data_IF_233516453842
#
_entry.id   IF_233516453842
#
_cell.length_a   1.000
_cell.length_b   1.000
_cell.length_c   1.000
_cell.angle_alpha   90.00
_cell.angle_beta   90.00
_cell.angle_gamma   90.00
#
_symmetry.space_group_name_H-M   'P 1'
#
loop_
_entity.id
_entity.type
_entity.pdbx_description
1 polymer ?
#
# COMPACT_ATOMS: atom_id res chain seq x y z
N UNK A 1 -18.13 0.65 23.37
CA UNK A 1 -17.65 1.13 22.10
C UNK A 1 -16.87 1.76 21.59
N UNK A 2 -15.37 0.98 21.44
CA UNK A 2 -13.84 2.20 21.01
C UNK A 2 -14.46 2.80 19.75
N UNK A 3 -14.31 3.92 19.78
CA UNK A 3 -14.59 4.99 18.12
C UNK A 3 -13.44 4.97 17.82
N UNK A 4 -13.40 4.77 16.09
CA UNK A 4 -11.87 4.96 15.50
C UNK A 4 -11.97 5.62 14.61
N UNK A 5 -10.74 6.54 13.97
CA UNK A 5 -11.12 6.92 12.42
C UNK A 5 -10.71 6.21 11.29
N UNK A 6 -12.12 6.18 10.43
CA UNK A 6 -12.39 5.61 9.52
C UNK A 6 -12.20 6.40 8.36
N UNK A 7 -10.88 5.64 7.29
CA UNK A 7 -10.90 6.48 5.56
C UNK A 7 -11.57 5.29 4.32
N UNK A 8 -12.56 6.13 3.84
CA UNK A 8 -12.61 5.51 2.39
C UNK A 8 -11.37 5.83 1.35
N UNK A 9 -11.17 4.69 1.07
CA UNK A 9 -10.04 4.20 0.31
C UNK A 9 -10.58 4.01 -1.28
N UNK A 10 -9.92 4.96 -2.57
CA UNK A 10 -10.05 4.40 -3.76
C UNK A 10 -8.90 3.52 -3.76
N UNK A 11 -9.11 2.03 -4.58
CA UNK A 11 -7.82 1.00 -4.63
C UNK A 11 -7.18 0.76 -5.69
N UNK A 12 -5.69 1.24 -5.73
CA UNK A 12 -5.27 0.67 -7.27
C UNK A 12 -5.44 -0.71 -8.38
N UNK A 13 -5.80 -1.69 -7.15
CA UNK A 13 -5.90 -3.13 -7.26
C UNK A 13 -7.34 -2.78 -7.34
N UNK A 14 -8.01 -2.48 -7.22
CA UNK A 14 -9.95 -2.70 -7.47
C UNK A 14 -9.68 -3.11 -9.00
N UNK A 15 -10.26 -3.96 -9.61
CA UNK A 15 -10.80 -3.88 -10.55
C UNK A 15 -12.34 -3.41 -11.19
N UNK A 16 -12.57 -2.83 -12.21
CA UNK A 16 -14.44 -2.22 -12.26
C UNK A 16 -15.45 -2.81 -11.69
N UNK A 17 -15.26 -4.65 -11.66
CA UNK A 17 -16.56 -4.99 -11.46
C UNK A 17 -16.19 -5.23 -9.59
N UNK A 18 -15.65 -4.63 -9.00
CA UNK A 18 -15.63 -4.38 -7.79
C UNK A 18 -15.14 -3.04 -7.43
N UNK A 19 -15.21 -2.03 -8.29
CA UNK A 19 -14.98 -1.36 -8.22
C UNK A 19 -15.71 0.15 -6.88
N UNK A 20 -15.47 0.21 -5.63
CA UNK A 20 -16.17 1.16 -4.57
C UNK A 20 -15.21 1.56 -3.78
N UNK A 21 -15.46 2.41 -2.98
CA UNK A 21 -14.26 2.76 -1.91
C UNK A 21 -14.55 2.24 -1.15
N UNK A 22 -13.57 1.75 -0.63
CA UNK A 22 -12.98 0.43 0.64
C UNK A 22 -12.89 1.32 1.81
N UNK A 23 -13.22 0.72 2.94
CA UNK A 23 -13.10 1.45 4.47
C UNK A 23 -11.59 0.82 5.20
N UNK A 24 -10.89 1.69 5.96
CA UNK A 24 -9.56 1.17 6.47
C UNK A 24 -9.43 2.04 7.96
N UNK A 25 -8.86 1.31 8.62
CA UNK A 25 -8.91 1.76 9.96
C UNK A 25 -7.58 3.05 10.04
N UNK A 26 -7.79 4.01 10.36
CA UNK A 26 -6.45 4.94 10.68
C UNK A 26 -5.77 4.66 11.90
N UNK A 27 -4.32 4.03 12.06
CA UNK A 27 -3.39 4.18 13.04
C UNK A 27 -3.24 5.45 13.90
N UNK A 28 -3.25 5.16 15.09
CA UNK A 28 -3.08 6.28 15.97
C UNK A 28 -2.07 7.38 15.35
N UNK A 29 -0.57 7.07 14.85
CA UNK A 29 0.36 7.33 14.55
C UNK A 29 0.36 7.88 12.96
N UNK A 30 -0.79 7.62 11.78
CA UNK A 30 -1.10 8.60 10.87
C UNK A 30 -2.49 8.93 10.66
N UNK A 31 -3.06 9.18 11.97
CA UNK A 31 -4.26 10.39 12.19
C UNK A 31 -4.37 11.60 11.67
N UNK A 32 -3.18 12.22 11.76
CA UNK A 32 -2.78 13.71 11.66
C UNK A 32 -2.90 13.93 10.33
N UNK A 33 -2.03 12.88 9.60
CA UNK A 33 -1.76 12.77 7.62
C UNK A 33 -2.65 12.25 6.84
N UNK A 34 -3.36 11.35 7.58
CA UNK A 34 -4.28 10.49 7.11
C UNK A 34 -5.85 11.76 6.28
N UNK A 35 -5.89 12.63 5.63
CA UNK A 35 -6.64 13.12 5.15
C UNK A 35 -7.23 12.93 3.53
N UNK A 36 -8.65 13.43 3.72
CA UNK A 36 -8.96 13.31 1.97
C UNK A 36 -8.27 13.81 0.87
N UNK A 37 -7.78 13.38 -0.14
CA UNK A 37 -6.82 13.68 -0.74
C UNK A 37 -5.05 13.26 -0.66
N UNK A 38 -5.02 12.31 0.26
CA UNK A 38 -3.33 11.71 -0.11
C UNK A 38 -3.83 10.66 -0.56
N UNK A 39 -1.92 10.29 -0.86
CA UNK A 39 -2.29 8.67 -1.48
C UNK A 39 -1.84 8.17 -0.11
N UNK A 40 -2.57 6.56 -0.10
CA UNK A 40 -1.75 5.65 0.66
C UNK A 40 -1.25 4.82 0.22
N UNK A 41 -0.99 3.54 1.04
CA UNK A 41 -0.71 2.06 0.99
C UNK A 41 -1.74 1.88 2.03
N UNK A 42 -2.51 0.27 1.10
CA UNK A 42 -3.03 -0.38 1.85
C UNK A 42 -3.07 -2.19 1.47
N UNK A 43 -3.42 -2.93 2.32
CA UNK A 43 -3.39 -4.44 2.22
C UNK A 43 -4.48 -4.74 1.56
N UNK A 44 -4.75 -5.00 0.18
CA UNK A 44 -5.70 -5.30 -0.60
C UNK A 44 -6.16 -7.28 -0.86
N UNK A 45 -7.55 -7.30 -0.75
CA UNK A 45 -7.63 -8.74 -1.12
C UNK A 45 -7.43 -9.51 -0.50
N UNK A 46 -7.34 -11.45 -0.67
CA UNK A 46 -7.16 -12.10 0.41
C UNK A 46 -5.82 -12.42 0.87
N UNK A 47 -5.05 -11.81 0.06
CA UNK A 47 -3.65 -12.05 0.47
C UNK A 47 -2.90 -10.71 0.89
N UNK A 48 -3.85 -9.58 1.27
CA UNK A 48 -3.24 -8.27 1.87
C UNK A 48 -2.38 -7.82 1.15
N UNK A 49 -2.33 -8.00 0.47
CA UNK A 49 -0.99 -7.10 -1.16
C UNK A 49 -0.71 -5.69 -0.48
N UNK A 50 0.21 -5.36 -0.91
CA UNK A 50 0.34 -3.88 -0.75
C UNK A 50 -0.64 -3.23 -1.89
N UNK A 51 -1.24 -2.19 -1.74
CA UNK A 51 -1.47 -1.93 -2.87
C UNK A 51 -2.01 0.22 -2.96
N UNK A 52 -1.72 0.24 -3.87
CA UNK A 52 -1.99 2.00 -3.85
C UNK A 52 -3.08 2.30 -3.65
N UNK A 53 -3.82 3.81 -2.89
CA UNK A 53 -5.11 4.18 -2.67
C UNK A 53 -4.68 5.77 -2.56
N UNK A 54 -5.91 6.31 -2.95
CA UNK A 54 -6.34 7.51 -2.62
C UNK A 54 -7.21 7.89 -1.50
N UNK A 55 -7.17 8.19 -0.29
CA UNK A 55 -8.26 8.64 0.32
C UNK A 55 -9.28 9.67 0.01
N UNK A 56 -10.30 9.23 -0.08
CA UNK A 56 -11.75 10.34 -0.55
C UNK A 56 -12.60 10.67 0.64
N UNK A 57 -12.60 9.93 1.92
CA UNK A 57 -13.24 10.71 3.20
C UNK A 57 -12.63 9.91 4.44
N UNK A 58 -12.77 10.53 5.24
CA UNK A 58 -12.54 10.38 6.94
C UNK A 58 -13.68 10.91 7.59
N UNK A 59 -13.71 9.53 8.80
CA UNK A 59 -15.43 9.60 9.49
C UNK A 59 -14.73 9.02 10.92
N UNK A 60 -15.28 9.45 11.59
CA UNK A 60 -15.48 8.74 13.08
C UNK A 60 -16.46 7.68 13.13
N UNK A 61 -15.91 6.46 13.25
CA UNK A 61 -17.03 4.91 13.26
C UNK A 61 -16.48 3.96 14.17
N UNK A 62 -17.63 3.37 14.41
CA UNK A 62 -17.25 1.54 14.76
C UNK A 62 -15.72 0.79 14.94
N UNK A 63 -14.97 0.74 15.43
CA UNK A 63 -13.86 -0.63 15.07
C UNK A 63 -14.67 -1.44 15.15
N UNK A 64 -14.99 -1.97 14.00
CA UNK A 64 -15.44 -3.24 13.21
C UNK A 64 -14.34 -4.85 13.50
N UNK A 65 -14.44 -5.76 14.01
CA UNK A 65 -13.74 -7.08 13.38
C UNK A 65 -13.66 -7.21 12.09
N UNK A 66 -12.31 -7.37 11.34
CA UNK A 66 -11.76 -7.72 10.37
C UNK A 66 -11.26 -6.35 9.44
N UNK A 67 -11.89 -4.85 9.65
CA UNK A 67 -11.50 -3.90 9.31
C UNK A 67 -9.71 -3.55 9.10
N UNK A 68 -9.69 -3.86 8.32
CA UNK A 68 -8.10 -3.30 7.67
C UNK A 68 -7.65 -2.04 8.06
N UNK A 69 -6.23 -2.15 8.77
CA UNK A 69 -5.83 -0.70 9.05
C UNK A 69 -5.10 -0.55 7.41
N UNK A 70 -4.79 1.00 7.39
CA UNK A 70 -3.63 1.36 6.67
C UNK A 70 -2.36 1.18 6.80
N UNK A 71 -1.75 1.12 5.86
CA UNK A 71 -0.17 0.59 6.39
C UNK A 71 0.53 1.71 5.61
N UNK A 72 0.40 2.90 5.00
CA UNK A 72 1.51 4.27 5.06
C UNK A 72 0.74 5.38 4.46
N UNK A 73 1.06 6.36 4.76
CA UNK A 73 0.40 7.69 4.01
C UNK A 73 1.74 7.97 3.16
N UNK A 74 1.83 8.33 2.32
CA UNK A 74 2.54 8.43 1.04
C UNK A 74 3.20 10.14 0.71
N UNK A 75 2.21 10.73 0.97
CA UNK A 75 2.16 12.13 0.71
C UNK A 75 1.98 13.39 2.15
N UNK A 76 2.64 14.21 2.34
CA UNK A 76 2.40 15.14 3.38
C UNK A 76 1.10 15.96 3.33
N UNK A 77 0.98 16.38 2.52
CA UNK A 77 -0.22 17.33 2.00
C UNK A 77 -1.36 16.47 0.95
N UNK A 78 -2.52 16.64 0.70
CA UNK A 78 -3.45 16.79 0.13
C UNK A 78 -2.89 16.91 -1.05
N UNK A 79 -2.81 16.17 -1.93
CA UNK A 79 -2.14 16.14 -3.43
C UNK A 79 -3.72 16.53 -4.61
N UNK A 80 -4.54 16.07 -4.23
CA UNK A 80 -5.91 16.24 -4.68
C UNK A 80 -6.95 17.44 -3.39
N UNK A 81 -7.51 18.21 -4.14
CA UNK A 81 -8.16 19.20 -3.43
C UNK A 81 -9.68 18.57 -3.39
N UNK A 82 -10.64 19.26 -2.81
CA UNK A 82 -12.39 18.76 -2.55
C UNK A 82 -12.27 19.18 -4.41
N UNK A 83 -12.03 20.06 -4.99
CA UNK A 83 -12.93 19.67 -6.36
C UNK A 83 -12.25 18.91 -6.79
N UNK A 84 -10.82 18.53 -6.79
CA UNK A 84 -10.26 17.80 -7.75
C UNK A 84 -11.17 16.39 -7.63
N UNK A 85 -11.08 16.24 -5.84
CA UNK A 85 -12.12 14.69 -5.56
C UNK A 85 -13.28 14.75 -6.16
N UNK A 86 -13.75 15.73 -6.41
CA UNK A 86 -15.50 16.00 -6.91
C UNK A 86 -15.50 15.22 -8.48
N UNK A 87 -14.20 16.04 -9.03
CA UNK A 87 -14.75 15.71 -10.22
C UNK A 87 -13.79 14.50 -10.81
N UNK A 88 -13.35 13.57 -9.82
CA UNK A 88 -12.92 12.36 -10.26
C UNK A 88 -14.28 11.64 -9.71
N UNK A 89 -15.19 11.98 -8.80
CA UNK A 89 -16.13 11.26 -8.59
C UNK A 89 -17.48 11.38 -10.03
N UNK A 90 -17.61 12.73 -10.42
CA UNK A 90 -18.04 12.19 -11.53
C UNK A 90 -17.45 11.95 -12.37
N UNK A 91 -16.21 11.92 -12.72
CA UNK A 91 -15.36 11.65 -13.88
C UNK A 91 -16.23 9.63 -14.17
N UNK A 92 -15.85 9.32 -12.29
CA UNK A 92 -16.43 7.64 -12.37
C UNK A 92 -17.82 7.28 -12.48
N UNK A 93 -18.78 8.43 -12.59
CA UNK A 93 -20.04 7.93 -12.96
C UNK A 93 -20.17 8.28 -14.32
N UNK A 94 -19.55 9.15 -15.14
CA UNK A 94 -19.92 9.35 -16.28
C UNK A 94 -19.21 8.54 -17.41
N UNK A 95 -17.79 7.84 -16.78
CA UNK A 95 -17.22 7.31 -17.96
C UNK A 95 -16.75 5.69 -16.91
N UNK A 96 -16.31 4.60 -18.47
CA UNK A 96 -15.86 3.54 -18.02
C UNK A 96 -14.73 3.21 -16.81
N UNK A 97 -14.28 3.99 -15.85
CA UNK A 97 -12.81 3.89 -15.32
C UNK A 97 -13.16 3.36 -13.57
N UNK A 98 -12.49 2.91 -13.27
CA UNK A 98 -12.34 2.90 -11.82
C UNK A 98 -12.23 4.28 -10.91
N UNK A 99 -12.54 4.43 -9.63
CA UNK A 99 -12.66 5.57 -9.07
C UNK A 99 -11.06 6.06 -8.73
N UNK A 100 -9.87 5.15 -8.73
CA UNK A 100 -8.67 5.41 -8.45
C UNK A 100 -8.19 5.58 -10.38
N UNK A 101 -8.31 5.14 -11.52
CA UNK A 101 -8.20 5.60 -12.61
C UNK A 101 -8.79 7.20 -13.01
N UNK A 102 -9.84 7.87 -12.72
CA UNK A 102 -10.48 9.13 -12.72
C UNK A 102 -9.29 9.63 -11.57
N UNK A 103 -8.75 9.11 -10.59
CA UNK A 103 -8.05 9.83 -9.77
C UNK A 103 -6.70 9.92 -10.28
N UNK A 104 -6.08 9.20 -10.72
CA UNK A 104 -4.96 8.97 -11.79
C UNK A 104 -4.68 10.17 -12.94
N UNK A 105 -6.08 10.29 -13.44
CA UNK A 105 -6.35 10.90 -14.89
C UNK A 105 -5.69 12.42 -14.47
N UNK A 106 -6.34 12.71 -13.05
CA UNK A 106 -5.99 14.42 -12.90
C UNK A 106 -4.87 14.35 -12.16
N UNK A 107 -4.30 13.70 -11.84
CA UNK A 107 -2.44 14.05 -11.29
C UNK A 107 -1.33 13.49 -12.41
N UNK A 108 -0.82 14.58 -11.74
CA UNK A 108 0.69 14.57 -12.66
C UNK A 108 1.16 13.07 -12.77
N UNK A 109 1.52 12.79 -13.98
CA UNK A 109 2.15 11.92 -14.19
C UNK A 109 3.53 10.95 -13.37
N UNK A 110 4.04 12.21 -12.74
CA UNK A 110 5.17 12.14 -11.71
C UNK A 110 5.04 11.24 -10.59
N UNK A 111 4.00 11.30 -9.99
CA UNK A 111 3.51 11.68 -8.93
C UNK A 111 3.59 10.08 -8.42
N UNK A 112 3.27 9.09 -9.57
CA UNK A 112 3.05 7.88 -9.00
C UNK A 112 4.29 7.22 -8.71
N UNK A 113 4.21 6.41 -7.94
CA UNK A 113 5.36 5.34 -7.42
C UNK A 113 4.88 3.82 -7.81
N UNK A 114 5.84 3.47 -8.25
CA UNK A 114 6.27 2.00 -8.46
C UNK A 114 6.13 1.18 -6.91
N UNK A 115 5.33 0.81 -6.37
CA UNK A 115 5.93 -0.09 -4.96
C UNK A 115 6.39 -1.27 -4.99
N UNK A 116 8.04 -1.15 -4.48
CA UNK A 116 8.94 -2.42 -4.24
C UNK A 116 8.59 -2.94 -3.17
N UNK A 117 8.49 -4.19 -3.53
CA UNK A 117 9.00 -4.77 -2.11
C UNK A 117 10.20 -5.03 -1.77
N UNK A 118 11.04 -4.50 -0.64
CA UNK A 118 12.25 -3.95 -0.55
C UNK A 118 12.39 -5.39 0.77
N UNK A 119 13.54 -6.17 0.13
CA UNK A 119 13.75 -7.10 1.08
C UNK A 119 15.28 -6.59 2.10
N UNK A 120 15.45 -7.15 3.35
CA UNK A 120 16.41 -6.28 4.21
C UNK A 120 16.82 -6.96 5.02
N UNK A 121 17.49 -7.74 5.40
CA UNK A 121 18.07 -8.27 6.22
C UNK A 121 18.18 -7.23 7.21
N UNK A 122 17.53 -8.07 8.62
CA UNK A 122 17.28 -7.46 9.78
C UNK A 122 18.81 -7.82 10.82
N UNK A 123 19.37 -6.72 11.53
CA UNK A 123 20.04 -6.99 12.32
C UNK A 123 21.64 -7.23 11.49
N UNK A 124 22.81 -7.39 12.52
CA UNK A 124 23.99 -8.01 12.16
C UNK A 124 23.78 -9.58 12.14
N UNK A 125 23.34 -10.10 11.13
CA UNK A 125 22.96 -11.88 11.37
C UNK A 125 24.97 -11.79 11.17
N UNK A 126 25.24 -12.70 12.32
CA UNK A 126 26.60 -13.54 12.01
C UNK A 126 25.76 -14.80 10.42
N UNK A 127 26.89 -15.21 9.67
CA UNK A 127 26.90 -15.97 8.52
C UNK A 127 25.95 -17.16 9.13
N UNK A 128 26.29 -18.21 10.17
CA UNK A 128 25.77 -19.09 10.83
C UNK A 128 24.78 -19.18 10.84
N UNK A 129 24.26 -18.16 11.95
CA UNK A 129 23.05 -18.33 12.29
C UNK A 129 21.91 -17.97 11.03
N UNK A 130 22.48 -17.08 10.67
CA UNK A 130 21.49 -16.78 8.39
C UNK A 130 21.17 -18.19 7.78
N UNK A 131 22.58 -18.65 7.85
CA UNK A 131 22.56 -20.12 7.36
C UNK A 131 21.26 -21.47 8.04
N UNK A 132 21.80 -20.98 9.44
CA UNK A 132 21.10 -22.06 10.06
C UNK A 132 19.09 -21.15 9.99
N UNK A 133 18.69 -20.25 9.74
CA UNK A 133 17.59 -19.92 9.71
C UNK A 133 17.10 -19.85 8.37
N UNK A 134 18.17 -20.21 7.53
CA UNK A 134 17.19 -19.90 5.70
C UNK A 134 17.39 -21.52 5.25
N UNK A 135 17.77 -23.03 6.41
CA UNK A 135 18.22 -24.26 5.88
C UNK A 135 16.95 -24.72 5.92
N UNK A 136 15.82 -24.64 6.14
CA UNK A 136 14.39 -25.39 6.32
C UNK A 136 13.78 -24.46 5.15
N UNK A 137 14.01 -23.14 4.76
CA UNK A 137 13.48 -22.76 3.28
C UNK A 137 13.70 -23.13 2.05
N UNK A 138 13.00 -23.13 0.92
CA UNK A 138 13.54 -23.24 -0.26
C UNK A 138 14.17 -22.43 -0.75
N UNK A 139 15.34 -22.67 -1.36
CA UNK A 139 16.28 -21.31 -1.51
C UNK A 139 16.35 -20.08 -0.69
N UNK A 140 16.43 -20.29 0.54
CA UNK A 140 16.86 -19.67 1.40
C UNK A 140 18.42 -19.01 1.64
N UNK A 141 19.05 -20.21 1.31
CA UNK A 141 20.25 -19.80 1.62
C UNK A 141 20.94 -19.14 0.58
N UNK A 142 20.60 -19.08 -0.77
CA UNK A 142 21.08 -18.84 -1.95
C UNK A 142 20.15 -16.97 -1.61
N UNK A 143 18.77 -16.50 -1.22
CA UNK A 143 18.36 -15.99 -1.16
C UNK A 143 19.49 -14.64 -0.40
N UNK A 144 19.49 -14.98 0.78
CA UNK A 144 20.25 -14.76 1.53
C UNK A 144 21.89 -14.27 1.51
N UNK A 145 22.49 -14.84 0.79
CA UNK A 145 23.91 -14.84 -0.22
C UNK A 145 24.25 -13.51 -0.96
N UNK A 146 22.59 -13.43 -1.97
CA UNK A 146 21.97 -13.04 -2.78
C UNK A 146 21.80 -11.19 -1.72
N UNK A 147 21.05 -11.45 -0.87
CA UNK A 147 21.07 -10.40 -0.10
C UNK A 147 22.58 -9.57 0.24
N UNK A 148 23.30 -10.31 1.05
CA UNK A 148 24.62 -9.98 1.70
C UNK A 148 25.50 -9.41 0.60
N UNK A 149 25.50 -10.31 -0.80
CA UNK A 149 26.49 -9.52 -2.12
C UNK A 149 26.12 -8.24 -2.45
N UNK A 150 24.40 -8.23 -2.30
CA UNK A 150 23.83 -7.02 -2.84
C UNK A 150 24.03 -5.94 -1.62
N UNK A 151 24.74 -5.75 -0.18
CA UNK A 151 24.77 -4.68 0.34
C UNK A 151 23.55 -5.12 1.80
N UNK A 152 23.12 -6.17 1.75
CA UNK A 152 22.00 -6.27 2.83
C UNK A 152 20.51 -6.16 2.59
N UNK A 153 20.20 -5.72 1.17
CA UNK A 153 19.08 -5.32 0.52
C UNK A 153 18.58 -5.37 -0.59
N UNK A 154 17.73 -5.98 -1.35
CA UNK A 154 17.30 -6.07 -2.33
C UNK A 154 15.82 -5.83 -2.82
N UNK A 155 15.18 -5.52 -3.94
CA UNK A 155 13.84 -5.80 -4.70
C UNK A 155 13.22 -7.02 -4.85
N UNK A 156 12.42 -7.15 -4.35
CA UNK A 156 11.98 -9.11 -4.73
C UNK A 156 11.73 -9.17 -6.27
N UNK A 157 11.72 -8.13 -7.15
CA UNK A 157 11.43 -8.51 -8.68
C UNK A 157 13.48 -9.13 -8.83
N UNK A 158 14.33 -8.49 -7.97
CA UNK A 158 15.84 -9.29 -8.42
C UNK A 158 16.26 -10.22 -7.54
N UNK A 159 15.38 -10.62 -6.70
CA UNK A 159 15.37 -12.09 -5.67
C UNK A 159 15.11 -12.82 -6.72
N UNK A 160 13.57 -12.43 -7.22
CA UNK A 160 12.84 -13.59 -8.46
C UNK A 160 13.60 -14.22 -9.40
N UNK A 161 14.06 -13.27 -10.03
CA UNK A 161 14.90 -13.15 -11.44
C UNK A 161 15.95 -13.74 -11.83
N UNK A 162 16.90 -14.03 -9.62
CA UNK A 162 17.97 -14.80 -9.62
C UNK A 162 17.47 -16.27 -8.61
N UNK A 163 16.33 -16.25 -8.54
CA UNK A 163 16.00 -17.57 -7.68
C UNK A 163 14.68 -18.14 -8.40
N UNK A 164 14.20 -17.42 -8.92
CA UNK A 164 12.38 -17.94 -9.76
C UNK A 164 12.18 -18.83 -10.66
#
# INVERSE_FOLDING_TARGET
METASIVKVAVSAAPYSIDKPYDYLVPEDLEAQAVPGVRVTVPFGRGNRPSEGMILAKSQGKKSPGLKGLSAVLDREPVLNASGLALALWMRQRYFCTMFEAVKAILPAGLWYRLQELWRLQGDLEPEAAQAAAGNVRHGTEVLETLVRLGGSAGLEVLREAHG
#
